data_IF_430896561913
#
_entry.id   IF_430896561913
#
_cell.length_a   1.000
_cell.length_b   1.000
_cell.length_c   1.000
_cell.angle_alpha   90.00
_cell.angle_beta   90.00
_cell.angle_gamma   90.00
#
_symmetry.space_group_name_H-M   'P 1'
#
loop_
_entity.id
_entity.type
_entity.pdbx_description
1 polymer ?
#
# COMPACT_ATOMS: atom_id res chain seq x y z
N UNK A 1 11.57 -17.13 23.10
CA UNK A 1 11.28 -15.64 22.68
C UNK A 1 10.20 -15.89 21.55
N UNK A 2 10.39 -16.40 20.82
CA UNK A 2 9.26 -17.03 19.45
C UNK A 2 7.99 -17.65 20.16
N UNK A 3 7.99 -18.10 20.76
CA UNK A 3 6.99 -19.33 21.19
C UNK A 3 5.97 -18.43 22.25
N UNK A 4 6.26 -17.55 23.17
CA UNK A 4 5.84 -16.02 23.88
C UNK A 4 5.61 -15.41 23.05
N UNK A 5 5.58 -14.94 21.73
CA UNK A 5 5.33 -14.14 20.81
C UNK A 5 4.26 -14.79 20.65
N UNK A 6 3.82 -16.10 19.80
CA UNK A 6 3.06 -16.69 19.86
C UNK A 6 1.76 -16.88 20.05
N UNK A 7 1.98 -17.01 21.53
CA UNK A 7 1.48 -17.22 22.77
C UNK A 7 0.29 -15.60 23.02
N UNK A 8 1.14 -14.84 22.92
CA UNK A 8 0.60 -13.47 23.31
C UNK A 8 -0.29 -13.09 21.86
N UNK A 9 0.02 -13.88 21.04
CA UNK A 9 -0.95 -12.75 19.57
C UNK A 9 -1.51 -14.28 19.20
N UNK A 10 -1.42 -15.51 19.72
CA UNK A 10 -2.96 -16.19 19.69
C UNK A 10 -4.14 -15.66 19.29
N UNK A 11 -4.50 -15.02 20.17
CA UNK A 11 -6.53 -14.86 20.14
C UNK A 11 -6.39 -13.79 18.81
N UNK A 12 -5.42 -13.04 18.20
CA UNK A 12 -5.84 -11.87 17.07
C UNK A 12 -5.24 -13.12 15.36
N UNK A 13 -4.76 -14.11 15.61
CA UNK A 13 -4.58 -15.08 14.79
C UNK A 13 -5.82 -15.95 14.70
N UNK A 14 -6.26 -16.12 16.22
CA UNK A 14 -7.27 -17.14 15.55
C UNK A 14 -8.83 -16.31 14.35
N UNK A 15 -8.80 -14.83 15.22
CA UNK A 15 -9.77 -14.19 13.76
C UNK A 15 -9.31 -13.96 12.45
N UNK A 16 -8.12 -14.40 12.09
CA UNK A 16 -8.00 -14.75 10.81
C UNK A 16 -8.67 -15.57 9.82
N UNK A 17 -8.15 -16.95 10.80
CA UNK A 17 -9.59 -18.05 10.62
C UNK A 17 -11.05 -17.74 10.33
N UNK A 18 -11.64 -16.96 11.18
CA UNK A 18 -12.87 -16.47 11.38
C UNK A 18 -13.22 -15.21 9.53
N UNK A 19 -12.36 -14.90 9.26
CA UNK A 19 -12.38 -13.26 8.31
C UNK A 19 -11.78 -14.15 6.91
N UNK A 20 -11.51 -15.45 6.16
CA UNK A 20 -10.92 -16.20 5.01
C UNK A 20 -10.86 -15.44 4.30
N UNK A 21 -11.85 -14.17 4.02
CA UNK A 21 -11.71 -13.03 2.69
C UNK A 21 -10.38 -11.60 2.80
N UNK A 22 -9.77 -11.88 4.73
CA UNK A 22 -8.32 -10.73 4.58
C UNK A 22 -7.58 -11.39 4.43
N UNK A 23 -7.05 -10.72 3.21
CA UNK A 23 -6.00 -11.41 2.89
C UNK A 23 -4.43 -10.31 3.27
N UNK A 24 -3.22 -10.61 3.03
CA UNK A 24 -2.11 -9.80 3.21
C UNK A 24 -1.68 -9.49 2.07
N UNK A 25 -1.93 -10.24 0.86
CA UNK A 25 -1.60 -9.90 -0.61
C UNK A 25 -1.52 -8.02 -0.96
N UNK A 26 -2.97 -6.98 -0.70
CA UNK A 26 -2.55 -5.87 -1.02
C UNK A 26 -1.65 -5.26 -0.39
N UNK A 27 -1.38 -5.70 1.32
CA UNK A 27 -0.86 -5.08 2.17
C UNK A 27 0.76 -5.31 1.57
N UNK A 28 0.88 -6.30 1.23
CA UNK A 28 2.53 -6.84 0.82
C UNK A 28 3.13 -6.29 -0.38
N UNK A 29 1.85 -6.05 -1.76
CA UNK A 29 2.42 -5.39 -2.86
C UNK A 29 2.01 -3.76 -2.37
N UNK A 30 1.80 -3.54 -1.49
CA UNK A 30 1.97 -1.77 -1.24
C UNK A 30 3.22 -2.05 -0.66
N UNK A 31 3.54 -2.88 0.05
CA UNK A 31 5.15 -2.77 1.19
C UNK A 31 5.90 -2.61 -0.64
N UNK A 32 6.42 -3.91 -0.95
CA UNK A 32 6.88 -3.98 -2.44
C UNK A 32 7.14 -2.63 -3.06
N UNK A 33 6.16 -2.11 -3.31
CA UNK A 33 6.23 -1.08 -4.22
C UNK A 33 7.04 -0.03 -3.62
N UNK A 34 6.21 0.17 -2.16
CA UNK A 34 7.32 1.17 -1.36
C UNK A 34 8.57 0.71 -1.50
N UNK A 35 9.33 -0.25 -0.95
CA UNK A 35 10.30 -0.92 -0.84
C UNK A 35 11.12 -1.10 -2.70
N UNK A 36 10.37 -0.90 -3.63
CA UNK A 36 11.34 -0.77 -5.20
C UNK A 36 11.49 0.84 -4.90
N UNK A 37 10.23 1.73 -5.09
CA UNK A 37 9.96 2.93 -4.71
C UNK A 37 11.74 3.65 -4.53
N UNK A 38 11.79 3.44 -3.17
CA UNK A 38 13.10 3.60 -2.38
C UNK A 38 14.58 2.84 -2.99
N UNK A 39 14.41 2.09 -3.75
CA UNK A 39 15.58 1.22 -4.02
C UNK A 39 16.25 1.86 -5.33
N UNK A 40 15.25 2.23 -6.18
CA UNK A 40 15.21 2.79 -7.69
C UNK A 40 15.72 4.32 -7.49
N UNK A 41 15.25 4.95 -6.28
CA UNK A 41 15.72 6.30 -6.04
C UNK A 41 17.08 6.74 -5.37
N UNK A 42 17.32 5.47 -4.78
CA UNK A 42 18.81 5.56 -4.61
C UNK A 42 18.68 6.33 -3.15
N UNK A 43 17.19 5.73 -2.33
CA UNK A 43 17.03 6.47 -0.89
C UNK A 43 16.33 7.74 -1.00
N UNK A 44 15.91 8.58 0.12
CA UNK A 44 15.47 9.85 -0.12
C UNK A 44 16.28 10.46 0.98
N UNK A 45 16.47 11.38 1.25
CA UNK A 45 16.99 12.32 2.23
C UNK A 45 15.73 12.98 3.40
N UNK A 46 15.00 13.16 2.22
CA UNK A 46 14.07 14.23 3.41
C UNK A 46 13.01 13.48 3.39
N UNK A 47 12.16 12.39 4.31
CA UNK A 47 10.76 11.29 4.13
C UNK A 47 9.45 12.03 3.69
N UNK A 48 8.99 13.64 3.58
CA UNK A 48 8.16 14.02 3.33
C UNK A 48 8.39 13.85 1.57
N UNK A 49 9.61 14.01 1.01
CA UNK A 49 9.49 13.65 -0.47
C UNK A 49 9.48 12.60 -1.11
N UNK A 50 9.97 11.37 0.16
CA UNK A 50 10.08 10.31 -0.37
C UNK A 50 8.01 9.55 -0.08
N UNK A 51 7.41 10.01 0.73
CA UNK A 51 6.10 10.30 0.82
C UNK A 51 5.34 10.46 -0.40
N UNK A 52 5.58 11.82 -0.55
CA UNK A 52 4.96 12.66 -1.72
C UNK A 52 5.75 11.18 -3.02
N UNK A 53 6.22 11.27 -3.39
CA UNK A 53 6.85 10.34 -4.54
C UNK A 53 5.92 8.84 -4.20
N UNK A 54 5.73 8.16 -3.14
CA UNK A 54 4.78 7.24 -3.01
C UNK A 54 3.68 7.20 -3.77
N UNK A 55 3.00 8.56 -2.97
CA UNK A 55 1.31 8.91 -3.11
C UNK A 55 1.36 9.02 -4.49
N UNK A 56 2.43 9.79 -5.61
CA UNK A 56 2.10 9.93 -6.93
C UNK A 56 2.16 8.78 -7.67
N UNK A 57 3.33 7.75 -7.29
CA UNK A 57 3.68 6.39 -8.04
C UNK A 57 2.19 5.36 -7.54
N UNK A 58 2.10 5.44 -6.40
CA UNK A 58 0.85 5.10 -6.04
C UNK A 58 -0.48 4.78 -6.74
N UNK A 59 -0.78 6.21 -7.66
CA UNK A 59 -1.69 6.69 -8.03
C UNK A 59 -2.91 7.02 -7.23
N UNK A 60 -2.56 6.41 -6.19
CA UNK A 60 -3.75 6.70 -4.66
C UNK A 60 -4.75 7.68 -4.87
N UNK A 61 -3.66 9.13 -5.20
CA UNK A 61 -4.91 10.43 -5.97
C UNK A 61 -4.73 9.99 -7.44
N UNK A 62 -5.95 9.46 -8.15
CA UNK A 62 -6.41 10.05 -9.56
C UNK A 62 -6.49 11.78 -9.20
N UNK A 63 -5.80 12.88 -9.58
CA UNK A 63 -6.40 14.07 -9.79
C UNK A 63 -8.02 14.31 -10.39
N UNK A 64 -8.66 15.07 -9.40
CA UNK A 64 -9.99 14.60 -9.97
C UNK A 64 -9.73 15.24 -11.84
N UNK A 65 -8.79 16.49 -12.38
CA UNK A 65 -8.47 16.62 -13.70
C UNK A 65 -8.38 15.11 -14.31
N UNK A 66 -8.00 14.05 -14.20
CA UNK A 66 -7.53 13.23 -15.14
C UNK A 66 -9.16 12.08 -14.93
N UNK A 67 -10.15 12.24 -14.17
CA UNK A 67 -11.50 11.50 -13.94
C UNK A 67 -12.21 12.23 -15.41
N UNK A 68 -12.08 13.96 -15.18
CA UNK A 68 -13.11 14.65 -15.64
C UNK A 68 -12.88 14.49 -17.37
N UNK A 69 -11.26 14.63 -17.99
CA UNK A 69 -10.80 14.45 -19.05
C UNK A 69 -11.42 13.11 -19.93
N UNK A 70 -10.99 12.11 -18.58
CA UNK A 70 -11.98 10.62 -19.56
C UNK A 70 -13.40 10.43 -19.70
N UNK A 71 -13.97 11.17 -18.81
CA UNK A 71 -15.58 11.81 -19.25
C UNK A 71 -15.66 12.20 -20.39
N UNK A 72 -15.26 13.79 -20.34
CA UNK A 72 -15.13 14.01 -21.77
C UNK A 72 -15.12 13.28 -23.04
N UNK A 73 -13.93 12.85 -22.89
CA UNK A 73 -13.80 11.93 -24.25
C UNK A 73 -14.54 10.69 -24.53
N UNK A 74 -15.36 9.89 -23.34
CA UNK A 74 -16.45 9.18 -23.56
C UNK A 74 -17.79 9.31 -23.84
N UNK A 75 -17.85 10.46 -24.07
CA UNK A 75 -19.36 11.45 -24.37
C UNK A 75 -19.41 12.14 -25.74
N UNK A 76 -18.33 12.00 -26.47
CA UNK A 76 -17.81 12.62 -27.70
C UNK A 76 -17.82 11.19 -28.55
#
# INVERSE_FOLDING_TARGET
RVMNTLIKYLPYIEHTIDHPQLTNGPLEGINNKIKLIKRVSYGYRNFENFKARILIISRMFVSEYKKRTKQQTKVA
#
